data_IF_707382352960
#
_entry.id   IF_707382352960
#
_cell.length_a   1.000
_cell.length_b   1.000
_cell.length_c   1.000
_cell.angle_alpha   90.00
_cell.angle_beta   90.00
_cell.angle_gamma   90.00
#
_symmetry.space_group_name_H-M   'P 1'
#
loop_
_entity.id
_entity.type
_entity.pdbx_description
1 polymer ?
#
# COMPACT_ATOMS: atom_id res chain seq x y z
N UNK A 1 49.31 -69.68 109.93
CA UNK A 1 48.54 -69.17 110.76
C UNK A 1 47.79 -67.64 110.65
N UNK A 2 48.82 -66.29 110.81
CA UNK A 2 49.02 -65.31 110.47
C UNK A 2 48.81 -65.22 109.23
N UNK A 3 49.29 -65.71 108.62
CA UNK A 3 49.74 -65.43 107.18
C UNK A 3 48.73 -66.37 105.95
N UNK A 4 48.58 -67.15 106.64
CA UNK A 4 47.51 -68.11 105.68
C UNK A 4 45.96 -67.58 105.95
N UNK A 5 45.73 -66.47 107.57
CA UNK A 5 44.42 -65.58 107.62
C UNK A 5 44.27 -64.51 106.22
N UNK A 6 45.71 -64.08 106.22
CA UNK A 6 45.80 -62.49 105.56
C UNK A 6 45.92 -62.82 104.12
N UNK A 7 46.10 -63.83 103.55
CA UNK A 7 46.32 -64.34 102.68
C UNK A 7 45.39 -65.32 101.70
N UNK A 8 44.05 -65.83 102.80
CA UNK A 8 42.82 -66.34 102.49
C UNK A 8 42.05 -65.06 102.42
N UNK A 9 41.95 -63.69 103.08
CA UNK A 9 41.12 -62.91 103.31
C UNK A 9 41.72 -61.69 101.89
N UNK A 10 42.67 -61.97 101.27
CA UNK A 10 43.31 -60.70 100.39
C UNK A 10 42.90 -62.00 98.99
N UNK A 11 43.00 -63.04 98.86
CA UNK A 11 42.11 -64.16 98.00
C UNK A 11 40.63 -63.62 98.02
N UNK A 12 39.80 -63.97 99.02
CA UNK A 12 38.36 -63.45 98.84
C UNK A 12 38.13 -62.16 98.84
N UNK A 13 39.35 -61.09 99.00
CA UNK A 13 39.14 -59.68 98.51
C UNK A 13 39.25 -59.51 96.60
N UNK A 14 40.20 -60.49 96.34
CA UNK A 14 40.80 -60.74 95.31
C UNK A 14 39.35 -61.08 94.17
N UNK A 15 39.08 -62.04 94.56
CA UNK A 15 37.56 -62.74 94.09
C UNK A 15 36.11 -61.68 93.89
N UNK A 16 36.56 -61.56 95.24
CA UNK A 16 35.02 -60.43 94.91
C UNK A 16 35.23 -58.93 94.34
N UNK A 17 36.57 -58.55 94.44
CA UNK A 17 36.83 -57.60 93.56
C UNK A 17 36.46 -57.90 91.59
N UNK A 18 36.90 -59.37 91.82
CA UNK A 18 36.93 -59.34 90.65
C UNK A 18 35.69 -59.88 89.86
N UNK A 19 34.93 -60.65 91.23
CA UNK A 19 33.51 -60.36 90.55
C UNK A 19 32.80 -59.25 90.34
N UNK A 20 32.72 -58.07 91.13
CA UNK A 20 32.38 -56.91 91.05
C UNK A 20 32.79 -56.38 89.90
N UNK A 21 34.20 -56.70 89.39
CA UNK A 21 34.58 -56.07 87.82
C UNK A 21 34.43 -56.78 86.69
N UNK A 22 33.83 -57.98 86.86
CA UNK A 22 32.73 -58.72 85.80
C UNK A 22 31.30 -58.42 85.61
N UNK A 23 30.44 -58.38 86.88
CA UNK A 23 29.53 -57.68 86.62
C UNK A 23 29.29 -55.96 86.12
N UNK A 24 30.23 -55.44 86.73
CA UNK A 24 30.16 -53.77 86.05
C UNK A 24 30.86 -53.90 84.65
N UNK A 25 31.50 -54.91 84.53
CA UNK A 25 31.60 -54.91 82.82
C UNK A 25 30.68 -55.57 82.25
N UNK A 26 30.07 -56.58 82.43
CA UNK A 26 28.40 -57.19 81.87
C UNK A 26 27.83 -55.96 81.79
N UNK A 27 27.40 -55.10 82.84
CA UNK A 27 26.57 -54.03 82.79
C UNK A 27 26.84 -52.86 82.19
N UNK A 28 28.19 -52.54 81.67
CA UNK A 28 28.64 -51.64 81.07
C UNK A 28 28.47 -52.25 79.14
N UNK A 29 29.11 -53.49 79.27
CA UNK A 29 28.46 -54.12 77.37
C UNK A 29 26.92 -53.84 77.41
N UNK A 30 26.40 -54.50 78.30
CA UNK A 30 24.87 -54.33 78.13
C UNK A 30 24.42 -52.66 78.14
N UNK A 31 25.41 -51.59 78.52
CA UNK A 31 24.63 -50.38 78.28
C UNK A 31 25.17 -49.76 76.98
N UNK A 32 26.37 -50.28 76.72
CA UNK A 32 26.96 -50.27 75.10
C UNK A 32 25.92 -50.64 74.19
N UNK A 33 25.25 -51.79 73.90
CA UNK A 33 24.46 -52.71 73.34
C UNK A 33 23.37 -51.62 72.86
N UNK A 34 22.59 -51.60 74.31
CA UNK A 34 21.11 -50.53 73.80
C UNK A 34 21.72 -49.62 73.41
N UNK A 35 23.06 -48.74 74.14
CA UNK A 35 23.18 -47.25 73.25
C UNK A 35 23.57 -47.25 71.84
N UNK A 36 23.82 -48.44 71.15
CA UNK A 36 24.56 -49.05 69.91
C UNK A 36 22.53 -49.10 69.29
N UNK A 37 21.80 -49.80 69.97
CA UNK A 37 20.18 -50.36 68.95
C UNK A 37 19.65 -48.77 69.16
N UNK A 38 19.55 -47.85 69.99
CA UNK A 38 18.88 -46.41 70.09
C UNK A 38 19.30 -45.52 69.12
N UNK A 39 20.97 -45.64 68.66
CA UNK A 39 21.65 -44.76 68.00
C UNK A 39 21.57 -45.22 66.39
N UNK A 40 20.91 -46.80 66.58
CA UNK A 40 20.71 -47.26 64.97
C UNK A 40 19.47 -47.10 64.84
N UNK A 41 18.54 -47.10 65.18
CA UNK A 41 16.91 -46.69 65.22
C UNK A 41 16.39 -45.38 64.86
N UNK A 42 17.25 -44.01 65.81
CA UNK A 42 17.05 -43.01 65.29
C UNK A 42 17.70 -43.03 64.28
N UNK A 43 19.40 -43.32 63.75
CA UNK A 43 19.56 -42.96 62.21
C UNK A 43 18.11 -44.10 61.09
N UNK A 44 18.28 -44.61 61.32
CA UNK A 44 17.29 -45.56 60.42
C UNK A 44 15.86 -44.93 60.27
N UNK A 45 14.98 -44.03 61.40
CA UNK A 45 14.01 -43.16 61.26
C UNK A 45 14.16 -42.03 60.38
N UNK A 46 15.07 -41.13 60.73
CA UNK A 46 16.01 -39.88 60.16
C UNK A 46 16.41 -40.30 58.46
N UNK A 47 16.98 -41.08 58.29
CA UNK A 47 16.59 -41.51 57.18
C UNK A 47 15.88 -41.64 56.26
N UNK A 48 14.54 -42.37 56.90
CA UNK A 48 13.27 -42.74 56.01
C UNK A 48 12.38 -41.18 56.25
N UNK A 49 12.53 -40.37 56.96
CA UNK A 49 11.92 -38.73 56.82
C UNK A 49 12.65 -38.40 55.80
N UNK A 50 14.50 -38.44 55.61
CA UNK A 50 14.56 -37.53 54.75
C UNK A 50 13.88 -38.10 53.47
N UNK A 51 14.15 -39.37 53.31
CA UNK A 51 13.57 -40.18 51.92
C UNK A 51 12.19 -39.62 51.60
N UNK A 52 10.87 -39.57 52.80
CA UNK A 52 10.20 -39.16 52.56
C UNK A 52 9.86 -37.75 52.05
N UNK A 53 11.04 -36.46 52.70
CA UNK A 53 10.92 -35.12 52.11
C UNK A 53 11.44 -35.45 50.81
N UNK A 54 12.04 -35.87 50.31
CA UNK A 54 13.05 -35.86 48.77
C UNK A 54 11.95 -36.17 48.06
N UNK A 55 11.18 -37.47 48.54
CA UNK A 55 10.17 -37.86 47.36
C UNK A 55 9.53 -36.61 47.45
N UNK A 56 8.31 -36.01 48.25
CA UNK A 56 7.59 -35.00 47.81
C UNK A 56 8.19 -34.29 47.43
N UNK A 57 9.56 -33.16 48.11
CA UNK A 57 9.89 -32.53 46.92
C UNK A 57 10.04 -33.05 45.43
N UNK A 58 10.32 -33.75 45.17
CA UNK A 58 10.41 -34.55 43.65
C UNK A 58 9.12 -34.42 42.78
N UNK A 59 8.23 -35.01 43.13
CA UNK A 59 6.92 -34.46 42.93
C UNK A 59 6.11 -33.40 42.92
N UNK A 60 6.25 -32.50 43.80
CA UNK A 60 6.31 -31.15 43.71
C UNK A 60 6.99 -30.49 42.50
N UNK A 61 8.22 -31.00 42.10
CA UNK A 61 9.00 -30.33 41.22
C UNK A 61 8.61 -31.07 40.02
N UNK A 62 7.98 -32.08 39.92
CA UNK A 62 7.64 -32.75 38.57
C UNK A 62 6.15 -32.29 38.08
N UNK A 63 5.07 -31.94 38.71
CA UNK A 63 3.70 -31.24 38.86
C UNK A 63 3.99 -30.06 38.31
N UNK A 64 4.95 -29.08 38.88
CA UNK A 64 5.36 -28.20 38.23
C UNK A 64 6.13 -28.33 37.21
N UNK A 65 6.49 -28.55 36.66
CA UNK A 65 7.02 -28.71 35.50
C UNK A 65 6.52 -29.42 34.40
N UNK A 66 5.75 -29.73 34.73
CA UNK A 66 3.93 -30.42 33.70
C UNK A 66 3.19 -28.97 33.46
N UNK A 67 3.19 -28.39 34.57
CA UNK A 67 2.13 -26.92 34.14
C UNK A 67 3.07 -26.06 33.31
N UNK A 68 4.33 -26.11 33.98
CA UNK A 68 5.02 -24.96 32.62
C UNK A 68 5.00 -25.83 31.37
N UNK A 69 4.85 -26.94 30.97
CA UNK A 69 4.79 -27.33 29.58
C UNK A 69 3.35 -27.12 29.16
N UNK A 70 2.49 -27.40 29.79
CA UNK A 70 1.27 -27.05 29.45
C UNK A 70 0.83 -25.54 28.94
N UNK A 71 1.38 -24.95 29.96
CA UNK A 71 1.04 -23.26 29.52
C UNK A 71 2.18 -23.40 28.49
N UNK A 72 3.72 -23.57 27.92
CA UNK A 72 4.01 -23.02 26.84
C UNK A 72 3.82 -23.72 25.65
N UNK A 73 2.94 -24.97 25.86
CA UNK A 73 2.26 -25.75 24.54
C UNK A 73 0.91 -24.73 23.68
N UNK A 74 0.39 -24.26 25.29
CA UNK A 74 -1.04 -23.44 24.99
C UNK A 74 -0.87 -21.88 24.38
N UNK A 75 0.70 -21.39 24.90
CA UNK A 75 0.71 -20.33 24.25
C UNK A 75 1.40 -20.47 22.92
N UNK A 76 1.96 -21.64 22.06
CA UNK A 76 2.19 -21.69 21.37
C UNK A 76 1.30 -22.35 20.27
N UNK A 77 -0.15 -22.35 20.52
CA UNK A 77 -1.15 -23.16 19.76
C UNK A 77 -1.53 -21.74 19.24
N UNK A 78 -1.66 -20.40 20.84
CA UNK A 78 -2.61 -19.41 20.60
C UNK A 78 -1.78 -18.24 19.67
N UNK A 79 -0.29 -18.31 19.84
CA UNK A 79 0.18 -17.51 18.94
C UNK A 79 0.41 -17.63 17.51
N UNK A 80 0.13 -19.02 16.81
CA UNK A 80 0.14 -19.62 15.92
C UNK A 80 -1.54 -19.47 15.19
N UNK A 81 -2.86 -19.92 15.87
CA UNK A 81 -3.79 -19.34 15.84
C UNK A 81 -3.52 -17.35 15.33
N UNK A 82 -3.24 -17.17 15.92
CA UNK A 82 -2.79 -15.49 16.27
C UNK A 82 -2.49 -15.08 14.83
N UNK A 83 -1.33 -15.82 14.39
CA UNK A 83 -0.66 -15.76 13.15
C UNK A 83 -1.48 -15.81 11.98
N UNK A 84 -2.23 -16.71 12.24
CA UNK A 84 -3.20 -17.49 11.26
C UNK A 84 -4.21 -16.31 11.20
N UNK A 85 -4.83 -15.71 11.94
CA UNK A 85 -6.19 -14.88 11.99
C UNK A 85 -5.44 -13.71 10.84
N UNK A 86 -4.29 -13.27 11.41
CA UNK A 86 -3.60 -11.71 11.00
C UNK A 86 -3.05 -12.17 9.79
N UNK A 87 -2.89 -13.34 9.06
CA UNK A 87 -2.81 -13.26 7.62
C UNK A 87 -3.83 -13.60 6.80
N UNK A 88 -4.80 -14.26 7.52
CA UNK A 88 -5.66 -14.06 6.91
C UNK A 88 -6.20 -12.43 6.63
N UNK A 89 -6.08 -12.02 7.69
CA UNK A 89 -6.90 -10.59 7.08
C UNK A 89 -5.88 -9.89 6.61
N UNK A 90 -4.50 -9.83 6.47
CA UNK A 90 -3.73 -9.39 5.52
C UNK A 90 -3.77 -9.46 3.95
N UNK A 91 -4.55 -10.58 3.90
CA UNK A 91 -5.02 -11.40 2.33
C UNK A 91 -6.26 -10.75 1.97
N UNK A 92 -6.89 -11.24 2.93
CA UNK A 92 -8.35 -10.08 2.75
C UNK A 92 -8.29 -8.19 2.18
N UNK A 93 -7.31 -7.45 3.19
CA UNK A 93 -6.89 -6.71 3.21
C UNK A 93 -6.67 -6.30 1.65
N UNK A 94 -5.56 -6.70 1.30
CA UNK A 94 -4.64 -7.01 -0.06
C UNK A 94 -5.66 -6.99 -1.45
N UNK A 95 -6.31 -8.43 -1.03
CA UNK A 95 -7.50 -8.46 -2.71
C UNK A 95 -8.51 -6.97 -2.26
N UNK A 96 -8.95 -6.35 -1.43
CA UNK A 96 -9.96 -5.39 -1.30
C UNK A 96 -9.25 -4.16 -2.11
N UNK A 97 -7.93 -3.87 -1.74
CA UNK A 97 -6.72 -2.92 -2.33
C UNK A 97 -6.87 -2.99 -3.57
N UNK A 98 -6.67 -4.64 -4.32
CA UNK A 98 -6.44 -4.90 -5.68
C UNK A 98 -7.36 -4.80 -6.72
N UNK A 99 -8.83 -5.00 -5.73
CA UNK A 99 -10.04 -4.50 -6.66
C UNK A 99 -10.30 -3.43 -6.80
N UNK A 100 -10.12 -2.24 -5.21
CA UNK A 100 -10.29 -1.15 -6.02
C UNK A 100 -9.10 -0.30 -6.77
N UNK A 101 -8.12 -0.76 -6.72
CA UNK A 101 -7.04 -0.40 -7.70
C UNK A 101 -7.26 -0.74 -9.64
N UNK A 102 -8.22 -2.08 -9.63
CA UNK A 102 -8.88 -2.46 -10.55
C UNK A 102 -9.97 -1.45 -11.22
N UNK A 103 -10.97 -1.10 -10.46
CA UNK A 103 -11.74 -0.56 -10.75
C UNK A 103 -11.38 0.67 -10.73
N UNK A 104 -10.50 1.57 -10.36
CA UNK A 104 -10.16 3.05 -10.41
C UNK A 104 -9.28 3.09 -11.83
N UNK A 105 -8.61 2.19 -12.26
CA UNK A 105 -8.08 1.75 -13.57
C UNK A 105 -9.17 1.95 -14.80
N UNK A 106 -10.42 1.04 -14.04
CA UNK A 106 -11.52 1.34 -15.24
C UNK A 106 -11.91 2.16 -15.70
N UNK A 107 -12.39 3.40 -14.03
CA UNK A 107 -13.00 4.37 -14.33
C UNK A 107 -11.89 5.29 -15.39
N UNK A 108 -10.70 5.69 -14.71
CA UNK A 108 -9.91 6.58 -15.61
C UNK A 108 -10.09 5.73 -17.49
N UNK A 109 -9.79 4.10 -17.87
CA UNK A 109 -10.16 4.11 -18.88
C UNK A 109 -11.36 4.69 -19.58
N UNK A 110 -12.36 4.86 -19.08
CA UNK A 110 -13.84 5.05 -19.20
C UNK A 110 -13.72 6.27 -19.89
N UNK A 111 -13.10 7.35 -18.35
CA UNK A 111 -12.83 8.67 -19.33
C UNK A 111 -11.88 9.24 -19.82
N UNK A 112 -10.91 8.56 -20.47
CA UNK A 112 -10.05 8.90 -21.08
C UNK A 112 -10.69 8.34 -22.52
N UNK A 113 -11.11 7.29 -22.64
CA UNK A 113 -11.87 6.95 -23.68
C UNK A 113 -13.19 8.27 -24.04
N UNK A 114 -13.78 8.17 -23.45
CA UNK A 114 -14.83 9.30 -23.30
C UNK A 114 -14.43 11.15 -24.04
N UNK A 115 -13.15 11.52 -23.17
CA UNK A 115 -12.55 12.74 -24.11
C UNK A 115 -11.90 12.49 -25.31
N UNK A 116 -11.09 11.30 -25.61
CA UNK A 116 -11.05 11.41 -27.18
C UNK A 116 -12.26 11.00 -27.88
N UNK A 117 -12.96 10.44 -27.23
CA UNK A 117 -14.51 10.84 -28.36
C UNK A 117 -14.86 12.30 -28.71
N UNK A 118 -15.27 13.09 -27.53
CA UNK A 118 -15.53 14.41 -27.35
C UNK A 118 -14.39 14.94 -28.67
N UNK A 119 -12.91 14.79 -28.18
CA UNK A 119 -12.17 15.73 -29.20
C UNK A 119 -12.37 15.16 -30.74
N UNK A 120 -12.54 13.80 -30.99
CA UNK A 120 -12.78 13.50 -32.28
C UNK A 120 -14.00 14.14 -32.60
N UNK A 121 -15.06 14.42 -32.20
CA UNK A 121 -16.49 14.77 -32.21
C UNK A 121 -16.23 16.77 -32.89
N UNK A 122 -15.44 17.01 -31.81
CA UNK A 122 -14.78 18.51 -31.78
C UNK A 122 -14.15 18.84 -33.65
N UNK A 123 -13.16 17.88 -33.43
CA UNK A 123 -11.78 18.04 -34.69
C UNK A 123 -12.75 17.67 -36.09
N UNK A 124 -13.78 17.29 -36.18
CA UNK A 124 -14.87 17.01 -37.30
C UNK A 124 -15.54 18.21 -37.39
N UNK A 125 -16.28 18.41 -36.70
CA UNK A 125 -16.90 19.79 -36.77
C UNK A 125 -16.33 20.71 -37.53
N UNK A 126 -14.89 21.14 -36.80
CA UNK A 126 -14.18 22.06 -37.16
C UNK A 126 -13.66 22.01 -38.84
N UNK A 127 -12.99 20.36 -38.91
CA UNK A 127 -12.77 20.59 -40.30
C UNK A 127 -13.87 20.21 -41.54
N UNK A 128 -14.98 20.25 -40.88
CA UNK A 128 -16.56 20.71 -41.74
C UNK A 128 -16.76 22.07 -41.72
N UNK A 129 -16.83 23.15 -40.86
CA UNK A 129 -16.89 24.12 -40.96
C UNK A 129 -15.72 24.63 -41.81
N UNK A 130 -14.47 24.38 -41.83
CA UNK A 130 -13.44 24.75 -42.76
C UNK A 130 -13.95 24.56 -43.97
N UNK A 131 -14.46 23.24 -44.09
CA UNK A 131 -14.23 22.96 -45.81
C UNK A 131 -15.85 23.63 -45.82
N UNK A 132 -16.86 24.47 -45.37
CA UNK A 132 -17.81 24.66 -45.89
C UNK A 132 -17.72 26.41 -46.22
N UNK A 133 -16.35 26.97 -45.16
CA UNK A 133 -16.03 27.95 -45.80
C UNK A 133 -15.20 28.62 -46.55
N UNK A 134 -14.36 27.43 -46.98
CA UNK A 134 -13.36 26.87 -48.34
C UNK A 134 -14.39 27.12 -49.30
N UNK A 135 -15.49 26.53 -49.25
CA UNK A 135 -16.34 26.49 -50.62
C UNK A 135 -17.09 27.35 -50.73
N UNK A 136 -17.94 28.21 -49.96
CA UNK A 136 -18.01 29.40 -50.00
C UNK A 136 -17.75 30.38 -50.34
N UNK A 137 -16.15 30.48 -50.12
CA UNK A 137 -15.26 31.48 -50.39
C UNK A 137 -14.79 31.39 -51.94
N UNK A 138 -14.63 29.88 -52.55
CA UNK A 138 -14.56 29.38 -54.10
C UNK A 138 -15.62 29.78 -54.74
N UNK A 139 -17.06 29.77 -54.12
CA UNK A 139 -18.31 30.23 -54.94
C UNK A 139 -18.48 31.47 -55.22
N UNK A 140 -17.95 32.49 -54.30
CA UNK A 140 -18.24 34.43 -54.03
C UNK A 140 -16.87 34.25 -55.28
N UNK A 141 -15.33 33.92 -55.03
CA UNK A 141 -14.66 34.18 -55.93
C UNK A 141 -15.09 33.77 -57.89
N UNK A 142 -16.03 32.44 -57.99
CA UNK A 142 -16.13 32.14 -58.93
C UNK A 142 -16.79 32.98 -59.58
N UNK A 143 -18.30 33.51 -58.64
CA UNK A 143 -19.32 34.86 -59.52
C UNK A 143 -18.31 36.18 -59.74
N UNK A 144 -17.49 36.59 -58.79
CA UNK A 144 -16.71 37.66 -59.61
C UNK A 144 -15.75 37.46 -60.54
N UNK A 145 -15.17 36.93 -60.78
CA UNK A 145 -14.91 36.24 -62.39
C UNK A 145 -15.85 36.25 -63.23
N UNK A 146 -16.91 35.72 -63.31
CA UNK A 146 -17.83 35.92 -64.15
C UNK A 146 -18.19 37.30 -64.48
N UNK A 147 -18.54 37.83 -63.16
CA UNK A 147 -18.95 39.53 -63.54
C UNK A 147 -17.87 40.29 -64.45
N UNK A 148 -16.46 39.60 -63.76
CA UNK A 148 -15.58 40.68 -63.94
C UNK A 148 -15.48 40.44 -65.58
N UNK A 149 -15.39 38.71 -66.00
CA UNK A 149 -15.19 38.44 -67.48
C UNK A 149 -16.44 39.47 -68.42
N UNK A 150 -17.73 39.15 -67.46
CA UNK A 150 -19.04 39.92 -68.76
C UNK A 150 -18.51 40.81 -68.63
N UNK A 151 -18.52 42.26 -67.82
CA UNK A 151 -17.82 43.15 -67.91
C UNK A 151 -17.17 44.03 -68.99
N UNK A 152 -15.96 43.09 -68.69
CA UNK A 152 -14.71 43.18 -70.05
C UNK A 152 -15.36 42.85 -71.38
N UNK A 153 -15.90 41.83 -71.39
CA UNK A 153 -16.79 41.40 -72.59
C UNK A 153 -17.86 42.45 -72.99
N UNK A 154 -18.59 43.12 -72.44
CA UNK A 154 -19.46 44.36 -72.67
C UNK A 154 -18.61 45.43 -73.25
N UNK A 155 -17.84 46.28 -72.46
CA UNK A 155 -16.49 47.21 -73.13
C UNK A 155 -15.83 46.54 -74.09
N UNK A 156 -15.46 45.55 -74.51
CA UNK A 156 -14.97 45.06 -75.73
C UNK A 156 -15.99 45.31 -76.60
N UNK A 157 -17.41 44.73 -76.21
CA UNK A 157 -18.32 45.55 -77.66
C UNK A 157 -18.52 46.26 -77.68
N UNK A 158 -18.75 47.52 -76.54
CA UNK A 158 -18.91 48.86 -77.09
C UNK A 158 -17.76 49.31 -78.03
N UNK A 159 -16.64 49.15 -77.64
CA UNK A 159 -15.40 49.45 -78.45
C UNK A 159 -15.48 49.06 -79.59
N UNK A 160 -15.68 47.77 -80.08
CA UNK A 160 -15.83 47.61 -81.35
C UNK A 160 -17.21 48.32 -82.17
N UNK A 161 -18.30 48.56 -81.29
CA UNK A 161 -19.44 49.42 -82.02
C UNK A 161 -19.04 50.83 -82.23
N UNK A 162 -18.35 51.14 -81.34
CA UNK A 162 -17.63 52.73 -81.94
C UNK A 162 -16.68 53.12 -82.84
N UNK A 163 -16.27 51.52 -83.22
CA UNK A 163 -14.97 51.44 -84.58
C UNK A 163 -15.91 51.41 -85.66
N UNK A 164 -16.57 50.68 -85.37
CA UNK A 164 -17.48 50.38 -87.08
C UNK A 164 -18.27 51.58 -87.47
N UNK A 165 -18.68 52.27 -86.26
CA UNK A 165 -19.19 53.34 -86.83
C UNK A 165 -18.36 54.47 -87.14
N UNK A 166 -17.48 54.93 -86.38
CA UNK A 166 -15.91 55.73 -87.08
C UNK A 166 -15.80 55.14 -89.03
N UNK A 167 -15.74 54.12 -88.84
CA UNK A 167 -15.09 53.28 -89.89
C UNK A 167 -16.44 53.91 -90.90
N UNK A 168 -17.95 53.57 -90.71
CA UNK A 168 -18.78 53.84 -91.92
C UNK A 168 -19.02 55.66 -91.90
N UNK A 169 -18.56 56.65 -91.06
CA UNK A 169 -18.48 57.42 -91.44
C UNK A 169 -17.45 58.06 -92.17
N UNK A 170 -16.22 57.55 -91.77
CA UNK A 170 -15.21 57.88 -92.62
C UNK A 170 -15.41 56.98 -94.39
N UNK A 171 -16.08 56.00 -94.44
CA UNK A 171 -16.07 55.58 -95.69
C UNK A 171 -17.50 56.48 -96.46
N UNK A 172 -18.37 56.92 -95.81
CA UNK A 172 -19.45 57.78 -96.18
C UNK A 172 -18.68 59.01 -96.96
N UNK A 173 -18.16 59.85 -95.84
CA UNK A 173 -17.45 60.70 -95.85
C UNK A 173 -16.89 60.70 -97.23
N UNK A 174 -15.76 59.86 -97.46
CA UNK A 174 -14.84 59.45 -99.09
C UNK A 174 -15.79 59.45 -99.90
N UNK A 175 -16.99 58.52 -100.43
CA UNK A 175 -17.51 58.42 -101.43
C UNK A 175 -18.74 59.55 -101.41
N UNK A 176 -18.88 60.56 -100.53
CA UNK A 176 -19.56 61.90 -101.47
C UNK A 176 -18.31 62.62 -101.76
N UNK A 177 -17.10 62.10 -101.55
CA UNK A 177 -16.17 63.19 -102.44
C UNK A 177 -15.11 62.38 -103.48
N UNK A 178 -15.69 61.25 -104.34
CA UNK A 178 -15.38 60.97 -104.69
C UNK A 178 -16.15 60.85 -106.18
N UNK A 179 -17.52 61.53 -105.57
CA UNK A 179 -18.45 62.36 -107.49
C UNK A 179 -17.25 63.71 -107.91
N UNK A 180 -16.60 64.31 -107.68
CA UNK A 180 -15.65 65.15 -107.67
C UNK A 180 -14.39 65.49 -108.08
N UNK A 181 -13.79 64.59 -108.81
CA UNK A 181 -12.94 63.99 -108.95
C UNK A 181 -11.46 64.97 -108.36
N UNK A 182 -11.28 64.65 -106.97
CA UNK A 182 -10.38 64.97 -106.56
C UNK A 182 -9.49 63.90 -105.45
N UNK A 183 -7.85 63.67 -106.17
CA UNK A 183 -7.67 62.34 -105.54
C UNK A 183 -6.43 62.85 -104.47
N UNK A 184 -5.89 63.57 -104.52
CA UNK A 184 -5.08 63.97 -103.30
C UNK A 184 -6.19 64.71 -101.70
N UNK A 185 -7.03 64.73 -102.25
CA UNK A 185 -8.12 65.17 -101.13
C UNK A 185 -8.43 63.69 -100.38
N UNK A 186 -9.12 63.03 -100.96
CA UNK A 186 -8.98 61.38 -100.79
C UNK A 186 -7.93 61.11 -99.93
N UNK A 187 -7.05 61.40 -100.24
CA UNK A 187 -6.09 60.77 -99.62
C UNK A 187 -5.84 61.09 -98.06
N UNK A 188 -5.64 62.40 -97.86
CA UNK A 188 -5.52 62.88 -96.83
C UNK A 188 -6.94 63.03 -95.44
N UNK A 189 -8.25 62.09 -96.48
CA UNK A 189 -9.17 62.01 -95.77
C UNK A 189 -9.22 60.66 -95.13
N UNK A 190 -8.54 59.80 -96.38
CA UNK A 190 -7.75 58.15 -95.69
C UNK A 190 -7.47 58.61 -94.36
N UNK A 191 -6.27 59.77 -94.82
CA UNK A 191 -5.31 59.28 -93.59
C UNK A 191 -5.91 59.63 -92.61
N UNK A 192 -6.42 60.69 -91.89
CA UNK A 192 -7.15 61.54 -90.85
C UNK A 192 -8.58 60.36 -90.56
N UNK A 193 -8.93 59.57 -90.86
CA UNK A 193 -9.72 58.29 -90.70
C UNK A 193 -9.28 57.54 -90.20
N UNK A 194 -8.21 57.14 -91.07
CA UNK A 194 -6.77 55.71 -89.99
C UNK A 194 -6.47 56.92 -88.79
N UNK A 195 -5.94 57.51 -89.11
CA UNK A 195 -5.54 58.48 -87.13
C UNK A 195 -6.46 58.68 -86.59
N UNK A 196 -7.43 58.77 -86.58
CA UNK A 196 -8.69 58.55 -85.49
C UNK A 196 -9.65 57.58 -85.55
N UNK A 197 -9.15 56.13 -85.75
CA UNK A 197 -9.45 54.65 -85.87
C UNK A 197 -8.56 54.55 -84.78
N UNK A 198 -6.75 54.99 -85.26
CA UNK A 198 -6.29 53.99 -84.43
C UNK A 198 -6.15 55.16 -83.02
N UNK A 199 -6.46 56.24 -83.16
CA UNK A 199 -6.52 56.88 -81.63
C UNK A 199 -7.73 56.14 -80.76
N UNK A 200 -8.45 55.83 -81.26
CA UNK A 200 -9.58 55.14 -80.89
C UNK A 200 -10.04 53.62 -80.37
N UNK A 201 -8.81 53.00 -81.41
CA UNK A 201 -8.67 51.39 -80.81
C UNK A 201 -7.47 51.53 -79.77
N UNK A 202 -6.94 52.65 -79.38
CA UNK A 202 -5.78 52.93 -78.20
C UNK A 202 -6.31 53.46 -77.30
N UNK A 203 -7.52 54.17 -76.93
CA UNK A 203 -8.27 54.62 -76.06
C UNK A 203 -9.22 53.21 -75.53
N UNK A 204 -9.95 52.68 -76.31
CA UNK A 204 -10.40 51.29 -76.59
C UNK A 204 -9.53 50.25 -75.60
N UNK A 205 -8.38 50.25 -75.73
CA UNK A 205 -7.30 49.00 -75.62
C UNK A 205 -6.78 49.64 -73.93
N UNK A 206 -6.52 50.84 -73.69
CA UNK A 206 -6.40 51.19 -72.40
C UNK A 206 -7.66 50.84 -71.48
N UNK A 207 -8.70 51.38 -72.00
CA UNK A 207 -10.23 51.47 -71.13
C UNK A 207 -9.94 49.56 -70.87
N UNK A 208 -9.84 48.67 -71.28
CA UNK A 208 -10.21 47.25 -71.05
C UNK A 208 -8.89 46.74 -70.48
N UNK A 209 -7.79 47.65 -70.74
CA UNK A 209 -6.57 46.96 -69.33
C UNK A 209 -7.08 47.63 -68.46
N UNK A 210 -7.46 49.30 -68.35
CA UNK A 210 -7.64 49.53 -66.66
C UNK A 210 -8.66 48.88 -66.11
N UNK A 211 -10.09 48.22 -66.73
CA UNK A 211 -11.06 47.59 -66.08
C UNK A 211 -10.55 45.66 -65.53
N UNK A 212 -9.65 44.78 -66.52
CA UNK A 212 -9.13 44.21 -66.44
C UNK A 212 -7.94 44.19 -65.00
N UNK A 213 -7.30 45.51 -65.02
CA UNK A 213 -6.33 45.42 -63.61
C UNK A 213 -7.45 45.90 -62.53
N UNK A 214 -8.47 46.31 -62.44
CA UNK A 214 -9.37 46.82 -60.99
C UNK A 214 -9.96 45.22 -61.00
N UNK A 215 -10.66 44.50 -62.30
CA UNK A 215 -11.16 43.51 -62.00
C UNK A 215 -9.67 42.18 -61.08
N UNK A 216 -9.14 42.50 -61.37
CA UNK A 216 -7.77 41.63 -60.99
C UNK A 216 -7.42 41.89 -59.50
N UNK A 217 -7.46 43.29 -59.24
CA UNK A 217 -7.37 43.67 -57.80
C UNK A 217 -8.24 43.32 -56.93
N UNK A 218 -9.92 43.43 -57.61
CA UNK A 218 -11.30 42.72 -56.50
C UNK A 218 -10.44 41.47 -55.88
N UNK A 219 -10.41 40.79 -56.79
CA UNK A 219 -10.28 39.33 -56.89
C UNK A 219 -9.36 38.80 -55.84
N UNK A 220 -8.16 39.47 -56.11
CA UNK A 220 -6.83 39.23 -55.27
C UNK A 220 -7.49 39.82 -53.65
N UNK A 221 -8.21 40.69 -53.74
CA UNK A 221 -8.57 41.28 -52.12
C UNK A 221 -9.31 40.43 -51.49
N UNK A 222 -10.61 39.81 -52.51
CA UNK A 222 -11.49 38.55 -51.66
C UNK A 222 -11.11 37.29 -51.22
N UNK A 223 -9.70 37.26 -52.07
CA UNK A 223 -9.18 35.59 -51.94
C UNK A 223 -8.30 35.84 -50.69
N UNK A 224 -7.81 37.38 -50.31
CA UNK A 224 -6.97 37.07 -49.08
C UNK A 224 -8.28 37.05 -48.16
N UNK A 225 -9.04 38.03 -48.24
CA UNK A 225 -10.39 37.93 -46.91
C UNK A 225 -10.23 36.63 -46.40
N UNK A 226 -11.19 35.89 -47.81
CA UNK A 226 -11.12 34.12 -47.61
C UNK A 226 -9.99 33.64 -47.00
N UNK A 227 -8.76 33.69 -47.00
CA UNK A 227 -7.94 33.75 -46.48
C UNK A 227 -7.51 33.70 -45.12
N UNK A 228 -8.07 35.04 -44.88
CA UNK A 228 -8.03 35.50 -43.49
C UNK A 228 -9.13 34.87 -42.61
N UNK A 229 -9.96 34.66 -42.92
CA UNK A 229 -11.36 33.95 -42.54
C UNK A 229 -11.45 32.85 -41.86
N UNK A 230 -10.95 31.79 -43.37
CA UNK A 230 -10.15 30.09 -42.70
C UNK A 230 -9.20 30.08 -41.77
N UNK A 231 -8.15 31.24 -41.98
CA UNK A 231 -6.96 31.20 -40.70
C UNK A 231 -7.71 31.51 -39.64
N UNK A 232 -8.76 32.06 -38.92
CA UNK A 232 -9.58 32.69 -37.71
C UNK A 232 -10.19 31.86 -37.66
N UNK A 233 -10.81 30.40 -38.40
CA UNK A 233 -11.40 29.58 -38.06
C UNK A 233 -10.72 28.58 -37.46
N UNK A 234 -9.48 28.37 -38.39
CA UNK A 234 -8.27 27.05 -37.71
C UNK A 234 -7.80 27.72 -36.44
N UNK A 235 -7.84 28.79 -35.68
CA UNK A 235 -7.34 29.55 -34.66
C UNK A 235 -8.32 29.17 -34.02
N UNK A 236 -9.46 29.42 -33.88
CA UNK A 236 -10.76 29.07 -33.33
C UNK A 236 -10.95 27.54 -32.56
N UNK A 237 -10.99 26.72 -33.82
CA UNK A 237 -11.09 25.35 -33.51
C UNK A 237 -10.00 25.08 -32.82
N UNK A 238 -8.56 25.07 -33.07
CA UNK A 238 -7.51 25.11 -32.22
C UNK A 238 -6.96 25.43 -30.55
N UNK A 239 -7.76 26.71 -30.52
CA UNK A 239 -8.03 26.91 -29.16
C UNK A 239 -9.16 25.85 -28.22
N UNK A 240 -10.34 25.77 -28.94
CA UNK A 240 -11.04 25.35 -28.96
C UNK A 240 -10.78 23.20 -28.19
N UNK A 241 -9.94 23.07 -29.25
CA UNK A 241 -9.44 21.63 -28.86
C UNK A 241 -8.71 21.61 -27.27
N UNK A 242 -7.48 22.61 -27.46
CA UNK A 242 -6.76 22.92 -26.64
C UNK A 242 -7.20 23.06 -25.20
N UNK A 243 -8.60 23.49 -25.04
CA UNK A 243 -9.47 23.65 -24.19
C UNK A 243 -10.11 22.62 -23.26
N UNK A 244 -10.27 21.67 -24.64
CA UNK A 244 -11.26 20.90 -23.95
C UNK A 244 -9.79 19.63 -23.27
N UNK A 245 -8.60 19.62 -24.81
CA UNK A 245 -7.53 19.35 -23.71
C UNK A 245 -7.29 19.02 -22.37
N UNK A 246 -7.52 20.11 -21.98
CA UNK A 246 -6.86 20.46 -20.59
C UNK A 246 -7.80 20.01 -19.56
N UNK A 247 -9.33 20.57 -19.60
CA UNK A 247 -10.59 19.99 -18.84
C UNK A 247 -10.53 18.36 -19.02
N UNK A 248 -10.34 17.74 -20.11
CA UNK A 248 -10.28 15.92 -19.89
C UNK A 248 -8.68 15.90 -19.02
N UNK A 249 -7.91 16.42 -19.62
CA UNK A 249 -6.83 16.11 -18.48
C UNK A 249 -6.65 16.59 -16.88
N UNK A 250 -7.64 17.18 -16.36
CA UNK A 250 -8.05 18.15 -15.41
C UNK A 250 -9.12 16.97 -14.74
N UNK A 251 -9.94 17.00 -15.51
CA UNK A 251 -10.92 15.32 -14.84
C UNK A 251 -9.89 14.17 -14.57
N UNK A 252 -9.36 13.65 -15.25
CA UNK A 252 -8.47 12.74 -15.35
C UNK A 252 -7.42 12.39 -13.94
N UNK A 253 -7.09 13.83 -13.75
CA UNK A 253 -6.15 13.99 -12.83
C UNK A 253 -7.12 13.76 -11.13
N UNK A 254 -8.28 14.70 -11.29
CA UNK A 254 -8.81 14.82 -10.12
C UNK A 254 -9.62 13.48 -9.70
N UNK A 255 -10.00 12.29 -10.84
CA UNK A 255 -10.36 10.93 -10.18
C UNK A 255 -8.87 10.08 -10.11
N UNK A 256 -8.08 9.99 -11.26
CA UNK A 256 -6.36 9.45 -9.78
C UNK A 256 -6.34 10.01 -8.52
N UNK A 257 -6.39 11.24 -8.22
CA UNK A 257 -6.23 11.89 -7.19
C UNK A 257 -7.23 11.35 -5.89
N UNK A 258 -8.55 11.21 -6.15
CA UNK A 258 -9.82 10.74 -5.68
C UNK A 258 -9.17 9.31 -5.13
N UNK A 259 -9.28 8.48 -6.36
CA UNK A 259 -8.64 6.78 -6.22
C UNK A 259 -7.16 7.15 -5.57
N UNK A 260 -6.41 7.53 -5.44
CA UNK A 260 -5.22 7.44 -4.62
C UNK A 260 -5.55 7.69 -3.22
N UNK A 261 -6.45 8.33 -2.91
CA UNK A 261 -7.38 8.89 -1.86
C UNK A 261 -8.24 8.06 -0.64
N UNK A 262 -8.29 7.12 -2.07
CA UNK A 262 -9.52 5.74 -1.13
C UNK A 262 -8.71 4.47 -0.72
N UNK A 263 -7.70 4.40 -2.00
CA UNK A 263 -6.90 3.27 -1.35
C UNK A 263 -5.64 3.73 -0.20
N UNK A 264 -5.51 4.80 0.20
CA UNK A 264 -4.69 5.14 1.23
C UNK A 264 -5.26 4.75 2.43
N UNK A 265 -7.21 5.74 2.25
CA UNK A 265 -7.60 5.38 3.70
C UNK A 265 -7.86 4.11 3.92
N UNK A 266 -8.41 3.29 2.93
CA UNK A 266 -8.49 1.73 3.00
C UNK A 266 -7.08 0.84 3.18
N UNK A 267 -5.93 1.56 3.26
CA UNK A 267 -4.63 0.59 3.24
C UNK A 267 -4.43 0.97 4.92
N UNK A 268 -4.81 2.27 5.18
CA UNK A 268 -4.70 2.88 6.97
C UNK A 268 -5.80 1.77 7.68
N UNK A 269 -7.13 1.63 7.29
CA UNK A 269 -7.91 1.06 7.81
C UNK A 269 -7.53 -0.27 8.04
N UNK A 270 -7.40 -0.94 7.05
CA UNK A 270 -6.49 -2.50 7.15
C UNK A 270 -5.34 -2.60 8.12
N UNK A 271 -4.36 -1.59 8.52
CA UNK A 271 -3.40 -1.12 9.02
C UNK A 271 -3.80 -1.15 10.92
N UNK A 272 -4.54 -0.79 11.17
CA UNK A 272 -5.16 -0.20 12.19
C UNK A 272 -5.81 -1.96 12.88
N UNK A 273 -6.82 -2.49 11.74
CA UNK A 273 -7.51 -3.51 11.96
C UNK A 273 -5.68 -4.44 12.39
N UNK A 274 -5.19 -4.28 11.92
CA UNK A 274 -4.00 -5.69 12.27
C UNK A 274 -3.51 -5.58 13.64
N UNK A 275 -3.11 -4.21 13.49
CA UNK A 275 -2.81 -3.84 14.71
C UNK A 275 -3.85 -4.03 16.06
N UNK A 276 -4.64 -3.83 15.93
CA UNK A 276 -5.69 -4.18 16.97
C UNK A 276 -5.82 -5.22 17.19
N UNK A 277 -5.79 -6.58 16.53
CA UNK A 277 -5.73 -8.28 16.01
C UNK A 277 -4.11 -8.31 16.97
N UNK A 278 -3.20 -7.82 16.71
CA UNK A 278 -1.86 -8.31 17.40
C UNK A 278 -2.10 -7.80 18.63
N UNK A 279 -2.69 -6.12 19.20
CA UNK A 279 -2.66 -6.16 20.39
C UNK A 279 -3.82 -7.08 21.75
N UNK A 280 -4.96 -7.68 20.63
CA UNK A 280 -5.60 -8.67 21.16
C UNK A 280 -4.69 -9.67 21.84
N UNK A 281 -4.61 -10.41 20.71
CA UNK A 281 -3.30 -11.99 20.82
C UNK A 281 -2.76 -11.87 21.67
N UNK A 282 -1.75 -10.69 22.07
CA UNK A 282 -1.00 -10.42 22.93
C UNK A 282 -1.55 -9.77 24.38
N UNK A 283 -2.78 -9.53 24.75
CA UNK A 283 -3.21 -9.48 25.75
C UNK A 283 -3.54 -10.44 26.41
N UNK A 284 -4.15 -11.69 25.07
CA UNK A 284 -5.08 -13.16 25.83
C UNK A 284 -3.36 -13.74 25.87
N UNK A 285 -2.13 -13.79 25.52
CA UNK A 285 -1.08 -14.55 26.22
C UNK A 285 -0.13 -14.50 27.36
N UNK A 286 -0.53 -12.76 27.62
CA UNK A 286 -0.32 -12.35 29.24
C UNK A 286 -1.02 -12.69 30.04
N UNK A 287 -2.41 -12.55 29.81
CA UNK A 287 -3.76 -13.10 30.45
C UNK A 287 -3.23 -14.88 30.73
N UNK A 288 -3.26 -15.53 30.53
CA UNK A 288 -2.55 -17.13 30.07
C UNK A 288 -1.14 -17.15 30.73
N UNK A 289 -0.25 -16.20 31.05
CA UNK A 289 1.06 -16.46 31.18
C UNK A 289 0.79 -16.05 33.32
N UNK A 290 0.28 -14.95 33.02
CA UNK A 290 -0.49 -14.47 34.39
C UNK A 290 -0.97 -15.62 35.47
N UNK A 291 -2.36 -16.24 34.78
CA UNK A 291 -2.88 -17.25 35.39
C UNK A 291 -2.45 -18.35 35.85
N UNK A 292 -1.40 -18.85 34.70
CA UNK A 292 -0.38 -20.09 35.28
C UNK A 292 0.69 -19.75 36.23
N UNK A 293 1.57 -18.47 36.08
CA UNK A 293 2.08 -17.86 37.14
C UNK A 293 1.34 -18.18 38.53
N UNK A 294 0.54 -17.83 38.66
CA UNK A 294 -0.49 -17.87 39.99
C UNK A 294 -0.88 -19.06 40.12
N UNK A 295 -1.21 -20.16 39.25
CA UNK A 295 -1.37 -21.60 39.69
C UNK A 295 -0.39 -22.25 40.00
N UNK A 296 1.23 -21.51 39.53
CA UNK A 296 2.65 -22.54 40.00
C UNK A 296 2.78 -21.90 41.25
N UNK A 297 2.50 -20.25 41.69
CA UNK A 297 3.13 -20.11 42.93
C UNK A 297 1.90 -20.54 44.23
N UNK A 298 1.11 -21.27 43.66
CA UNK A 298 -0.37 -21.80 44.98
C UNK A 298 0.29 -23.20 45.07
N UNK A 299 0.60 -24.08 43.99
CA UNK A 299 1.19 -25.31 43.94
C UNK A 299 2.40 -25.48 44.71
N UNK A 300 3.41 -24.24 44.70
CA UNK A 300 4.93 -23.93 45.69
C UNK A 300 4.43 -23.84 46.77
N UNK A 301 3.45 -23.29 47.33
CA UNK A 301 3.03 -22.99 48.57
C UNK A 301 2.37 -24.04 49.18
N UNK A 302 1.59 -24.71 48.54
CA UNK A 302 0.83 -25.90 49.12
C UNK A 302 2.26 -26.75 49.38
N UNK A 303 3.11 -27.19 48.54
CA UNK A 303 4.64 -28.10 48.56
C UNK A 303 5.17 -27.71 49.84
N UNK A 304 5.40 -26.43 49.99
CA UNK A 304 6.12 -25.72 51.05
C UNK A 304 5.61 -26.36 52.51
N UNK A 305 3.80 -26.04 52.52
CA UNK A 305 3.28 -26.07 53.49
C UNK A 305 3.46 -27.96 53.98
N UNK A 306 3.13 -28.59 52.91
CA UNK A 306 3.61 -30.03 53.15
C UNK A 306 4.49 -30.65 53.78
N UNK A 307 5.61 -29.98 53.71
CA UNK A 307 7.08 -30.22 53.47
C UNK A 307 7.20 -29.67 55.12
N UNK A 308 7.24 -28.70 55.14
CA UNK A 308 7.07 -28.24 56.59
C UNK A 308 6.30 -29.20 57.58
N UNK A 309 5.32 -29.30 57.33
CA UNK A 309 4.41 -30.35 58.25
C UNK A 309 5.06 -32.35 58.12
N UNK A 310 5.47 -32.98 57.40
CA UNK A 310 5.88 -33.90 57.31
C UNK A 310 7.78 -33.58 57.93
N UNK A 311 8.33 -32.42 58.41
CA UNK A 311 9.34 -32.17 58.52
C UNK A 311 9.40 -32.25 60.40
N UNK A 312 8.03 -31.26 60.85
CA UNK A 312 7.15 -31.68 62.13
C UNK A 312 7.34 -32.72 62.72
N UNK A 313 6.28 -33.45 61.57
CA UNK A 313 5.94 -34.97 62.39
C UNK A 313 7.42 -35.65 62.24
N UNK A 314 8.25 -35.79 61.62
CA UNK A 314 9.51 -36.29 61.72
C UNK A 314 10.39 -35.98 62.93
N UNK A 315 10.35 -34.52 62.91
CA UNK A 315 11.01 -34.27 64.22
C UNK A 315 10.43 -34.50 65.63
N UNK A 316 9.04 -34.59 65.72
CA UNK A 316 8.21 -35.50 66.53
C UNK A 316 8.73 -36.33 66.71
N UNK A 317 9.00 -37.28 66.00
CA UNK A 317 9.18 -38.84 66.69
C UNK A 317 10.60 -39.19 66.50
N UNK A 318 11.35 -38.41 66.10
CA UNK A 318 12.99 -38.93 66.58
C UNK A 318 13.01 -38.61 67.89
N UNK A 319 11.75 -37.38 68.22
CA UNK A 319 12.27 -36.72 69.45
C UNK A 319 11.12 -37.73 70.58
N UNK A 320 10.65 -38.70 70.12
CA UNK A 320 9.89 -39.36 71.30
C UNK A 320 10.54 -40.87 71.26
N UNK A 321 11.44 -41.41 70.29
CA UNK A 321 12.16 -42.36 70.13
C UNK A 321 13.33 -41.97 71.10
N UNK A 322 13.61 -41.02 71.06
CA UNK A 322 14.94 -39.96 71.54
C UNK A 322 14.94 -40.57 73.26
N UNK A 323 13.47 -40.10 73.39
CA UNK A 323 13.23 -39.87 74.76
C UNK A 323 13.24 -41.71 75.38
N UNK A 324 12.09 -42.20 74.79
CA UNK A 324 12.30 -43.89 75.06
C UNK A 324 13.57 -44.91 75.30
N UNK A 325 14.59 -44.20 74.52
CA UNK A 325 15.78 -44.64 74.13
C UNK A 325 16.12 -44.37 75.49
N UNK A 326 16.50 -42.96 75.50
CA UNK A 326 17.14 -42.47 77.09
C UNK A 326 16.73 -43.05 78.98
N UNK A 327 14.89 -43.15 78.56
CA UNK A 327 14.38 -43.56 79.94
C UNK A 327 14.59 -45.40 79.99
N UNK A 328 15.09 -45.99 78.61
CA UNK A 328 15.14 -47.46 78.69
C UNK A 328 16.96 -47.56 79.06
N UNK A 329 17.57 -46.97 78.82
CA UNK A 329 18.71 -46.57 79.14
C UNK A 329 19.28 -46.44 80.53
N UNK A 330 18.33 -45.50 81.20
CA UNK A 330 17.77 -44.72 82.80
C UNK A 330 17.42 -46.27 83.42
N UNK A 331 16.47 -47.17 83.16
CA UNK A 331 15.89 -48.06 83.64
C UNK A 331 17.18 -49.13 83.73
N UNK A 332 18.07 -49.50 82.53
CA UNK A 332 19.07 -50.69 83.07
C UNK A 332 20.25 -50.12 83.65
N UNK A 333 20.31 -48.78 83.82
CA UNK A 333 21.26 -48.21 84.57
C UNK A 333 20.93 -48.61 85.98
N UNK A 334 20.03 -48.45 86.39
CA UNK A 334 19.08 -48.31 87.87
C UNK A 334 19.32 -49.54 88.24
N UNK A 335 18.62 -50.98 87.22
CA UNK A 335 18.81 -51.82 87.81
C UNK A 335 20.55 -52.70 88.05
N UNK A 336 21.18 -52.31 86.69
CA UNK A 336 22.74 -52.92 87.27
C UNK A 336 23.55 -52.41 88.29
N UNK A 337 22.61 -51.04 89.56
CA UNK A 337 23.53 -50.43 90.33
C UNK A 337 22.51 -51.03 91.85
N UNK A 338 21.33 -51.73 91.51
CA UNK A 338 21.01 -52.66 92.34
C UNK A 338 21.25 -54.36 92.74
N UNK A 339 21.90 -54.71 91.51
CA UNK A 339 22.50 -55.70 91.56
C UNK A 339 24.21 -55.38 92.16
#
# INVERSE_FOLDING_TARGET
MVRECADMIQEMVRECADMIQEMVRECVDMIQEMVRECADMIQEMVRECADMIQEMVKECADMIQEMVRECADMIQEMVRECADMIQEMVTECVDMIQEMVRECADMVQEMVRECVDMLQEIVRECVDMIKEMVRECADVIQEMVIECADMIQEMVRMCADMIQEMVRKCADMIQEMMVRECADMIQDMVRMCADMIQEMVRECADMIQEMVRECADMIQEMVRDCADMIQEMVRMCADMIQEMVRECADMIQEMVRMCADMIQEMVRECADMIQEMVRKCADMIQEMIREYADMIQEMVRECADMIQEMVRECADMIQEMVRECADMIQEMVKECVRT
#
